data_IF_299299019069
#
_entry.id   IF_299299019069
#
_cell.length_a   1.000
_cell.length_b   1.000
_cell.length_c   1.000
_cell.angle_alpha   90.00
_cell.angle_beta   90.00
_cell.angle_gamma   90.00
#
_symmetry.space_group_name_H-M   'P 1'
#
loop_
_entity.id
_entity.type
_entity.pdbx_description
1 polymer ?
#
# COMPACT_ATOMS: atom_id res chain seq x y z
N UNK A 1 -4.81 -30.12 0.15
CA UNK A 1 -3.24 -29.45 0.29
C UNK A 1 -3.78 -27.61 -0.20
N UNK A 2 -3.06 -26.73 0.33
CA UNK A 2 -3.05 -25.79 -0.46
C UNK A 2 -1.73 -25.37 -1.21
N UNK A 3 -0.88 -24.81 -2.43
CA UNK A 3 0.45 -24.35 -2.78
C UNK A 3 -0.11 -23.44 -3.34
N UNK A 4 1.10 -22.41 -2.31
CA UNK A 4 1.05 -21.26 -2.72
C UNK A 4 2.09 -20.86 -3.59
N UNK A 5 2.05 -20.57 -4.92
CA UNK A 5 3.80 -20.52 -5.25
C UNK A 5 3.96 -18.98 -5.90
N UNK A 6 5.26 -18.47 -5.63
CA UNK A 6 5.13 -16.44 -6.65
C UNK A 6 5.54 -17.19 -8.04
N UNK A 7 5.16 -16.39 -8.80
CA UNK A 7 4.83 -16.21 -9.93
C UNK A 7 5.70 -14.33 -10.93
N UNK A 8 5.83 -14.11 -11.79
CA UNK A 8 6.40 -13.20 -12.68
C UNK A 8 4.69 -12.58 -13.05
N UNK A 9 4.43 -11.27 -13.47
CA UNK A 9 3.51 -10.91 -14.63
C UNK A 9 2.45 -9.91 -13.46
N UNK A 10 2.53 -9.59 -12.63
CA UNK A 10 2.02 -8.75 -11.22
C UNK A 10 0.67 -8.92 -11.90
N UNK A 11 -0.36 -7.48 -12.40
CA UNK A 11 -1.73 -7.38 -12.44
C UNK A 11 -2.40 -8.56 -14.04
N UNK A 12 -1.22 -8.50 -14.33
CA UNK A 12 -1.20 -9.80 -15.62
C UNK A 12 -1.21 -11.06 -15.83
N UNK A 13 -0.68 -11.58 -14.56
CA UNK A 13 -0.48 -12.66 -13.94
C UNK A 13 -1.59 -13.84 -13.86
N UNK A 14 -3.01 -13.20 -13.64
CA UNK A 14 -4.24 -13.28 -13.97
C UNK A 14 -5.01 -12.99 -14.76
N UNK A 15 -5.52 -14.50 -15.51
CA UNK A 15 -5.79 -15.04 -16.50
C UNK A 15 -7.25 -13.57 -17.18
N UNK A 16 -7.04 -13.34 -18.47
CA UNK A 16 -7.81 -12.36 -19.19
C UNK A 16 -7.56 -11.04 -18.63
N UNK A 17 -6.53 -10.78 -17.96
CA UNK A 17 -6.00 -8.87 -17.36
C UNK A 17 -5.19 -8.82 -18.27
N UNK A 18 -5.51 -7.66 -18.88
CA UNK A 18 -4.18 -7.16 -19.77
C UNK A 18 -3.75 -5.77 -19.23
N UNK A 19 -2.83 -4.96 -19.19
CA UNK A 19 -2.48 -3.92 -18.71
C UNK A 19 -1.25 -3.47 -19.79
N UNK A 20 -1.54 -1.44 -19.52
CA UNK A 20 -0.29 -1.02 -20.79
C UNK A 20 -0.29 0.37 -20.11
N UNK A 21 1.14 1.11 -20.26
CA UNK A 21 1.19 2.38 -20.24
C UNK A 21 1.90 3.69 -20.98
N UNK A 22 1.61 4.28 -21.12
CA UNK A 22 2.00 5.65 -22.43
C UNK A 22 2.50 6.86 -21.32
N UNK A 23 3.36 7.75 -21.90
CA UNK A 23 3.78 9.13 -21.38
C UNK A 23 3.02 10.43 -22.14
N UNK A 24 2.40 11.49 -21.45
CA UNK A 24 1.98 12.42 -21.98
C UNK A 24 2.39 13.79 -21.28
N UNK A 25 3.41 13.36 -20.17
CA UNK A 25 4.16 14.29 -19.60
C UNK A 25 3.40 15.24 -18.30
N UNK A 26 2.19 14.69 -17.66
CA UNK A 26 1.72 15.45 -17.07
C UNK A 26 2.17 16.26 -16.05
N UNK A 27 3.48 15.84 -15.34
CA UNK A 27 4.09 16.74 -14.26
C UNK A 27 4.63 18.02 -14.55
N UNK A 28 5.40 18.43 -15.93
CA UNK A 28 6.04 19.52 -16.59
C UNK A 28 5.89 19.79 -17.90
N UNK A 29 4.82 18.90 -18.79
CA UNK A 29 5.18 19.07 -20.31
C UNK A 29 5.64 18.35 -21.14
N UNK A 30 6.91 18.05 -20.31
CA UNK A 30 7.78 17.02 -20.59
C UNK A 30 7.82 15.24 -20.82
N UNK A 31 7.60 14.70 -21.69
CA UNK A 31 7.70 12.94 -21.60
C UNK A 31 9.03 12.74 -21.20
N UNK A 32 8.83 12.40 -20.10
CA UNK A 32 10.15 11.43 -19.65
C UNK A 32 10.40 10.43 -19.53
N UNK A 33 8.87 9.84 -18.66
CA UNK A 33 8.58 8.18 -18.35
C UNK A 33 6.73 8.58 -18.88
N UNK A 34 6.51 7.33 -19.20
CA UNK A 34 5.26 6.58 -18.80
C UNK A 34 4.42 7.45 -18.01
N UNK A 35 3.17 7.90 -18.01
CA UNK A 35 2.38 8.55 -16.79
C UNK A 35 1.17 8.53 -16.27
N UNK A 36 0.76 7.85 -17.93
CA UNK A 36 -0.75 7.17 -17.97
C UNK A 36 -0.37 5.49 -17.93
N UNK A 37 -1.20 4.67 -16.66
CA UNK A 37 -1.47 3.74 -17.47
C UNK A 37 -2.82 2.85 -16.94
N UNK A 38 -3.16 1.98 -17.59
CA UNK A 38 -4.50 0.94 -17.38
C UNK A 38 -4.38 -0.09 -17.01
N UNK A 39 -5.16 -0.66 -16.29
CA UNK A 39 -5.70 -2.03 -16.31
C UNK A 39 -6.82 -2.77 -16.54
N UNK A 40 -7.16 -3.36 -17.19
CA UNK A 40 -8.04 -3.87 -17.91
C UNK A 40 -8.54 -5.43 -18.08
N UNK A 41 -9.67 -5.87 -17.50
CA UNK A 41 -10.42 -7.40 -17.44
C UNK A 41 -10.94 -7.57 -19.42
N UNK A 42 -10.39 -8.65 -20.07
CA UNK A 42 -11.32 -8.51 -21.61
C UNK A 42 -12.48 -9.58 -21.03
N UNK A 43 -12.97 -9.35 -19.78
CA UNK A 43 -14.08 -10.50 -19.83
C UNK A 43 -14.75 -9.55 -18.67
N UNK A 44 -15.97 -9.62 -17.68
CA UNK A 44 -16.70 -9.31 -17.36
C UNK A 44 -16.24 -9.53 -16.11
N UNK A 45 -16.04 -8.93 -15.10
CA UNK A 45 -15.62 -9.07 -13.79
C UNK A 45 -16.46 -8.57 -12.36
N UNK A 46 -16.06 -9.04 -11.24
CA UNK A 46 -16.80 -8.48 -9.83
C UNK A 46 -15.56 -7.23 -9.64
N UNK A 47 -15.76 -6.60 -8.60
CA UNK A 47 -14.94 -5.44 -7.87
C UNK A 47 -14.99 -5.22 -6.83
N UNK A 48 -14.03 -5.15 -5.96
CA UNK A 48 -14.14 -4.32 -4.90
C UNK A 48 -12.90 -3.29 -4.39
N UNK A 49 -13.39 -1.88 -3.97
CA UNK A 49 -12.18 -0.83 -3.32
C UNK A 49 -12.39 -0.77 -1.89
N UNK A 50 -11.18 -0.37 -1.20
CA UNK A 50 -10.94 0.51 -0.44
C UNK A 50 -10.04 1.79 -0.37
N UNK A 51 -10.71 2.81 0.45
CA UNK A 51 -10.29 4.18 -0.16
C UNK A 51 -9.97 4.89 1.16
N UNK A 52 -8.85 6.10 1.07
CA UNK A 52 -8.34 7.04 2.05
C UNK A 52 -9.34 6.95 3.24
N UNK A 53 -9.36 7.53 4.41
CA UNK A 53 -10.39 7.82 5.11
C UNK A 53 -10.15 9.44 5.59
N UNK A 54 -9.24 9.75 4.80
CA UNK A 54 -8.62 11.33 5.42
C UNK A 54 -9.92 12.18 4.40
N UNK A 55 -10.99 13.16 5.06
CA UNK A 55 -12.02 13.79 4.88
C UNK A 55 -11.20 15.00 3.59
N UNK A 56 -10.26 15.41 3.77
CA UNK A 56 -10.04 16.12 2.10
C UNK A 56 -9.66 14.77 1.22
N UNK A 57 -10.89 14.38 0.64
CA UNK A 57 -10.38 12.86 -0.71
C UNK A 57 -10.31 13.87 -1.88
N UNK A 58 -9.59 13.41 -2.55
CA UNK A 58 -9.04 13.60 -4.05
C UNK A 58 -10.39 13.37 -4.94
N UNK A 59 -10.45 13.81 -5.92
CA UNK A 59 -11.96 13.95 -6.93
C UNK A 59 -11.85 12.30 -7.33
N UNK A 60 -9.95 11.55 -7.96
CA UNK A 60 -10.65 10.50 -8.31
C UNK A 60 -11.36 9.47 -7.43
N UNK A 61 -10.91 9.56 -5.89
CA UNK A 61 -11.29 8.79 -4.92
C UNK A 61 -12.77 8.93 -4.89
N UNK A 62 -13.17 10.21 -5.10
CA UNK A 62 -15.25 10.18 -5.01
C UNK A 62 -15.63 9.33 -6.43
N UNK A 63 -14.75 9.90 -7.48
CA UNK A 63 -15.30 9.32 -8.97
C UNK A 63 -15.32 7.75 -8.60
N UNK A 64 -14.01 7.12 -8.54
CA UNK A 64 -13.81 5.85 -8.06
C UNK A 64 -15.65 4.77 -6.82
N UNK A 65 -15.58 5.70 -6.17
CA UNK A 65 -16.47 5.22 -5.08
C UNK A 65 -17.76 5.35 -5.73
N UNK A 66 -17.85 6.43 -6.54
CA UNK A 66 -19.33 6.53 -7.24
C UNK A 66 -19.66 5.34 -8.11
N UNK A 67 -18.40 4.87 -9.22
CA UNK A 67 -18.26 4.14 -9.80
C UNK A 67 -18.89 2.39 -9.76
N UNK A 68 -17.98 2.54 -8.75
CA UNK A 68 -17.78 1.17 -7.58
C UNK A 68 -19.37 0.58 -6.88
N UNK A 69 -19.95 1.55 -6.98
CA UNK A 69 -21.61 1.70 -6.90
C UNK A 69 -22.25 1.01 -7.59
N UNK A 70 -22.23 0.64 -8.84
CA UNK A 70 -22.73 0.63 -10.12
C UNK A 70 -22.54 -1.29 -10.64
N UNK A 71 -21.69 -1.82 -10.13
CA UNK A 71 -21.00 -3.06 -9.65
C UNK A 71 -20.29 -4.01 -10.58
N UNK A 72 -20.14 -3.64 -11.70
CA UNK A 72 -19.63 -3.71 -13.19
C UNK A 72 -18.84 -3.45 -13.35
N UNK A 73 -17.19 -3.21 -12.78
CA UNK A 73 -15.95 -2.48 -13.27
C UNK A 73 -15.01 -3.47 -13.82
N UNK A 74 -14.76 -3.33 -14.62
CA UNK A 74 -13.73 -4.08 -15.58
C UNK A 74 -12.22 -3.70 -16.25
N UNK A 75 -12.03 -1.98 -15.65
CA UNK A 75 -11.08 -1.18 -15.88
C UNK A 75 -10.57 -0.17 -14.80
N UNK A 76 -9.54 0.16 -14.94
CA UNK A 76 -8.99 0.71 -13.51
C UNK A 76 -7.65 2.06 -14.79
N UNK A 77 -8.19 2.99 -14.66
CA UNK A 77 -6.96 3.94 -15.32
C UNK A 77 -6.41 4.75 -14.68
N UNK A 78 -5.19 4.80 -14.49
CA UNK A 78 -3.96 5.44 -13.29
C UNK A 78 -3.52 6.30 -14.04
N UNK A 79 -3.54 7.40 -13.24
CA UNK A 79 -1.93 8.48 -13.71
C UNK A 79 -1.06 8.85 -12.47
N UNK A 80 0.30 9.18 -12.97
CA UNK A 80 0.79 10.06 -11.57
C UNK A 80 1.73 11.44 -12.50
N UNK A 81 1.98 11.99 -11.42
CA UNK A 81 2.33 13.60 -11.57
C UNK A 81 1.52 14.66 -11.21
N UNK A 82 0.06 14.02 -10.98
CA UNK A 82 -0.83 15.09 -10.32
C UNK A 82 -1.78 14.30 -9.58
N UNK A 83 -2.43 14.50 -8.56
CA UNK A 83 -3.19 13.68 -7.49
C UNK A 83 -4.68 14.33 -7.82
N UNK A 84 -5.24 15.15 -8.80
CA UNK A 84 -6.29 15.82 -8.78
C UNK A 84 -7.00 15.73 -7.40
N UNK A 85 -6.26 16.28 -6.60
CA UNK A 85 -7.04 16.97 -5.20
C UNK A 85 -7.02 18.17 -5.24
N UNK A 86 -7.91 18.99 -4.17
CA UNK A 86 -7.91 19.78 -3.98
C UNK A 86 -8.05 21.18 -5.42
N UNK A 87 -9.13 20.22 -6.63
CA UNK A 87 -9.06 20.92 -7.91
C UNK A 87 -10.79 21.30 -7.95
N UNK A 88 -11.40 20.92 -6.87
CA UNK A 88 -13.08 21.50 -6.96
C UNK A 88 -13.54 20.61 -8.10
N UNK A 89 -14.95 21.32 -8.46
CA UNK A 89 -15.27 20.58 -9.54
C UNK A 89 -15.41 20.71 -11.00
N UNK A 90 -13.74 21.20 -11.26
CA UNK A 90 -13.20 21.15 -12.82
C UNK A 90 -12.26 19.47 -12.24
N UNK A 91 -12.05 18.99 -11.17
CA UNK A 91 -11.14 17.78 -10.60
C UNK A 91 -12.22 16.56 -11.31
N UNK A 92 -13.47 16.82 -10.72
CA UNK A 92 -14.50 15.80 -10.75
C UNK A 92 -14.69 15.51 -11.77
N UNK A 93 -14.90 16.54 -13.08
CA UNK A 93 -14.80 16.25 -14.13
C UNK A 93 -13.87 15.50 -15.25
N UNK A 94 -12.97 16.50 -14.94
CA UNK A 94 -11.85 15.65 -15.23
C UNK A 94 -11.64 14.21 -14.79
N UNK A 95 -11.96 13.85 -13.97
CA UNK A 95 -11.90 12.84 -13.61
C UNK A 95 -12.76 11.50 -14.03
N UNK A 96 -13.84 11.86 -14.10
CA UNK A 96 -15.32 11.46 -14.95
C UNK A 96 -14.43 11.55 -16.75
N UNK A 97 -13.91 12.47 -16.83
CA UNK A 97 -13.21 12.39 -18.51
C UNK A 97 -12.31 11.73 -19.04
N UNK A 98 -11.36 11.42 -17.78
CA UNK A 98 -10.53 10.18 -17.94
C UNK A 98 -10.80 8.66 -17.89
N UNK A 99 -12.27 8.36 -17.04
CA UNK A 99 -12.80 7.50 -17.81
C UNK A 99 -13.65 7.30 -18.42
N UNK A 100 -14.28 8.56 -19.02
CA UNK A 100 -15.09 8.13 -19.92
C UNK A 100 -14.13 8.26 -21.35
N UNK A 101 -13.01 8.47 -21.92
CA UNK A 101 -11.73 8.63 -22.99
C UNK A 101 -11.66 7.26 -22.70
N UNK A 102 -11.11 6.18 -21.64
CA UNK A 102 -10.79 5.20 -21.20
C UNK A 102 -12.02 3.76 -21.70
N UNK A 103 -13.09 4.42 -21.48
CA UNK A 103 -13.94 3.39 -21.76
C UNK A 103 -14.21 3.52 -23.43
N UNK A 104 -14.17 4.61 -23.77
CA UNK A 104 -13.92 4.59 -25.32
C UNK A 104 -12.99 3.66 -26.22
N UNK A 105 -12.23 3.87 -25.43
CA UNK A 105 -11.05 3.54 -25.88
C UNK A 105 -10.99 1.70 -25.60
N UNK A 106 -11.64 1.54 -24.94
CA UNK A 106 -11.37 -0.41 -24.40
C UNK A 106 -13.57 -0.54 -24.78
N UNK A 107 -14.13 -0.03 -25.51
CA UNK A 107 -15.81 -0.38 -25.71
C UNK A 107 -16.28 -0.80 -24.57
N UNK A 108 -15.56 0.25 -23.21
CA UNK A 108 -16.92 -0.09 -22.00
C UNK A 108 -18.21 1.25 -22.03
N UNK A 109 -18.43 1.24 -21.06
CA UNK A 109 -19.45 2.14 -20.51
C UNK A 109 -18.58 2.98 -19.39
N UNK A 110 -18.20 4.11 -19.18
CA UNK A 110 -17.85 5.35 -18.56
C UNK A 110 -17.65 4.73 -17.32
N UNK A 111 -18.75 4.17 -16.50
CA UNK A 111 -19.02 3.81 -15.08
C UNK A 111 -18.15 2.15 -15.19
N UNK A 112 -18.19 1.41 -15.98
CA UNK A 112 -17.38 -0.01 -15.84
C UNK A 112 -15.75 0.53 -15.73
N UNK A 113 -15.26 1.82 -15.64
CA UNK A 113 -13.85 1.96 -15.59
C UNK A 113 -13.31 3.19 -13.76
N UNK A 114 -12.54 2.74 -13.05
CA UNK A 114 -12.46 3.49 -12.08
C UNK A 114 -11.22 4.22 -12.42
N UNK A 115 -11.09 5.52 -11.57
CA UNK A 115 -10.02 6.16 -11.93
C UNK A 115 -8.97 6.27 -10.44
N UNK A 116 -7.99 6.21 -10.54
CA UNK A 116 -6.68 6.55 -9.67
C UNK A 116 -5.43 7.72 -10.50
N UNK A 117 -5.35 8.74 -9.06
CA UNK A 117 -4.20 9.58 -9.36
C UNK A 117 -2.95 9.67 -8.66
N UNK A 118 -1.96 10.29 -8.58
CA UNK A 118 -1.16 10.65 -7.54
C UNK A 118 -0.22 12.08 -8.45
N UNK A 119 0.48 12.58 -7.03
CA UNK A 119 1.60 13.30 -7.61
C UNK A 119 1.17 14.80 -6.73
N UNK A 120 0.95 15.71 -7.69
CA UNK A 120 1.02 17.15 -6.81
C UNK A 120 -0.65 17.66 -6.56
N UNK A 121 -0.87 18.00 -5.16
CA UNK A 121 -1.88 18.64 -5.13
C UNK A 121 -2.20 19.83 -5.47
N UNK A 122 -3.64 20.67 -5.59
CA UNK A 122 -3.83 21.69 -5.77
C UNK A 122 -3.58 22.37 -7.53
N UNK A 123 -2.84 21.32 -8.17
CA UNK A 123 -2.79 21.88 -9.54
C UNK A 123 -3.57 21.22 -10.67
N UNK A 124 -4.64 21.88 -11.87
CA UNK A 124 -5.04 21.68 -12.32
C UNK A 124 -4.50 20.53 -13.32
N UNK A 125 -5.29 19.22 -13.39
CA UNK A 125 -5.36 18.20 -14.47
C UNK A 125 -4.25 18.71 -16.19
N UNK A 126 -3.89 18.50 -16.65
CA UNK A 126 -3.80 18.73 -18.30
C UNK A 126 -4.22 17.72 -19.10
N UNK A 127 -5.75 18.34 -19.10
CA UNK A 127 -6.29 16.96 -20.04
C UNK A 127 -6.60 16.84 -21.20
N UNK A 128 -5.74 17.81 -21.82
CA UNK A 128 -5.48 17.92 -23.11
C UNK A 128 -4.58 16.66 -23.77
N UNK A 129 -2.98 17.07 -22.56
CA UNK A 129 -2.03 15.62 -22.57
C UNK A 129 -2.75 14.26 -22.05
N UNK A 130 -3.39 14.42 -21.13
CA UNK A 130 -4.26 13.30 -20.51
C UNK A 130 -4.70 12.53 -21.66
N UNK A 131 -5.79 13.02 -22.32
CA UNK A 131 -6.37 12.48 -23.02
C UNK A 131 -5.61 11.72 -24.57
N UNK A 132 -4.23 12.74 -24.63
CA UNK A 132 -3.18 12.01 -25.86
C UNK A 132 -2.94 10.86 -25.62
N UNK A 133 -2.26 10.72 -24.20
CA UNK A 133 -1.86 10.09 -23.36
C UNK A 133 -2.99 8.52 -23.37
N UNK A 134 -3.99 8.73 -22.85
CA UNK A 134 -5.11 7.33 -23.10
C UNK A 134 -5.22 7.05 -24.29
N UNK A 135 -5.61 7.77 -24.78
CA UNK A 135 -5.88 7.34 -26.97
C UNK A 135 -4.39 6.83 -27.20
N UNK A 136 -3.05 6.86 -26.71
CA UNK A 136 -1.89 5.90 -26.93
C UNK A 136 -1.84 4.78 -26.53
N UNK A 137 -2.34 4.70 -24.95
CA UNK A 137 -2.48 2.90 -24.86
C UNK A 137 -2.78 2.15 -25.18
N UNK A 138 -1.91 0.51 -25.36
CA UNK A 138 -1.79 -0.37 -25.79
C UNK A 138 -1.64 -1.42 -24.67
N UNK A 139 -3.12 -2.02 -24.22
CA UNK A 139 -2.98 -2.93 -22.98
C UNK A 139 -2.32 -4.32 -23.85
N UNK A 140 -1.36 -5.42 -22.70
CA UNK A 140 -1.20 -6.22 -23.21
C UNK A 140 -1.28 -6.89 -22.17
N UNK A 141 -0.74 -8.32 -22.25
CA UNK A 141 -0.71 -9.71 -20.99
C UNK A 141 0.62 -9.54 -20.58
N UNK A 142 1.50 -8.83 -21.45
CA UNK A 142 3.03 -8.10 -20.61
C UNK A 142 2.96 -6.92 -20.19
N UNK A 143 1.92 -6.14 -20.45
CA UNK A 143 2.37 -4.68 -20.18
C UNK A 143 1.97 -4.12 -18.17
N UNK A 144 2.20 -5.35 -17.10
CA UNK A 144 1.92 -5.15 -15.86
C UNK A 144 3.69 -4.55 -15.41
N UNK A 145 4.79 -4.75 -15.89
CA UNK A 145 5.53 -4.09 -15.28
C UNK A 145 5.67 -2.55 -15.68
N UNK A 146 5.22 -2.09 -17.32
CA UNK A 146 5.33 -1.06 -17.65
C UNK A 146 3.94 -0.36 -16.90
N UNK A 147 2.82 -0.53 -16.57
CA UNK A 147 1.95 0.33 -15.43
C UNK A 147 2.54 0.00 -14.05
N UNK A 148 3.25 -0.80 -13.64
CA UNK A 148 3.85 -0.38 -12.53
C UNK A 148 4.85 0.68 -12.51
N UNK A 149 5.71 0.69 -13.28
CA UNK A 149 6.52 2.06 -13.22
C UNK A 149 6.08 3.33 -13.77
N UNK A 150 4.75 3.56 -14.41
CA UNK A 150 3.76 4.50 -14.99
C UNK A 150 3.37 5.48 -13.57
N UNK A 151 2.91 4.18 -12.50
CA UNK A 151 2.44 4.86 -11.69
C UNK A 151 3.40 5.24 -10.23
N UNK A 152 4.54 4.94 -10.48
CA UNK A 152 5.40 5.74 -9.86
C UNK A 152 5.72 7.29 -9.83
N UNK A 153 6.04 7.80 -8.42
CA UNK A 153 6.07 9.20 -8.05
C UNK A 153 7.52 9.58 -7.11
N UNK A 154 7.61 9.66 -6.42
CA UNK A 154 9.57 9.14 -5.58
C UNK A 154 9.75 8.06 -5.09
N UNK A 155 9.21 7.31 -5.66
CA UNK A 155 9.46 5.58 -5.71
C UNK A 155 10.74 5.47 -6.37
N UNK A 156 11.91 4.56 -6.07
CA UNK A 156 13.10 3.82 -6.55
C UNK A 156 13.07 2.73 -7.42
N UNK A 157 11.77 2.05 -7.68
CA UNK A 157 11.79 0.59 -8.11
C UNK A 157 10.13 0.45 -8.39
N UNK A 158 9.66 -0.09 -9.22
CA UNK A 158 8.29 -0.49 -9.66
C UNK A 158 7.87 -1.65 -8.83
N UNK A 159 6.76 -2.22 -7.93
CA UNK A 159 6.32 -2.65 -7.14
C UNK A 159 5.21 -3.59 -7.93
N UNK A 160 5.71 -4.87 -8.22
CA UNK A 160 4.73 -5.76 -8.90
C UNK A 160 4.80 -7.52 -8.12
N UNK A 161 4.03 -7.66 -7.72
CA UNK A 161 3.98 -9.30 -6.73
C UNK A 161 2.60 -9.96 -7.76
N UNK A 162 2.74 -11.19 -7.39
CA UNK A 162 2.12 -12.46 -8.38
C UNK A 162 2.53 -13.58 -7.67
N UNK A 163 1.52 -14.77 -7.36
CA UNK A 163 1.22 -16.06 -6.71
C UNK A 163 0.00 -16.84 -7.80
N UNK A 164 0.56 -17.63 -8.13
CA UNK A 164 -0.57 -18.98 -8.84
C UNK A 164 -0.48 -19.56 -7.07
N UNK A 165 -2.06 -20.52 -7.16
CA UNK A 165 -2.31 -21.24 -6.25
C UNK A 165 -2.77 -22.38 -6.64
N UNK A 166 -2.63 -23.72 -5.96
CA UNK A 166 -3.20 -24.66 -5.98
C UNK A 166 -3.87 -25.36 -5.13
N UNK A 167 -5.26 -26.27 -5.73
CA UNK A 167 -6.00 -26.43 -4.64
C UNK A 167 -6.92 -27.95 -5.31
N UNK A 168 -7.51 -28.59 -4.30
CA UNK A 168 -8.08 -30.00 -4.50
C UNK A 168 -8.87 -29.71 -5.99
N UNK A 169 -9.68 -28.10 -5.87
CA UNK A 169 -10.63 -27.36 -6.94
C UNK A 169 -10.24 -27.21 -7.59
N UNK A 170 -8.67 -26.97 -8.11
CA UNK A 170 -8.21 -26.24 -9.08
C UNK A 170 -7.29 -25.50 -8.61
N UNK A 171 -7.11 -24.29 -10.25
CA UNK A 171 -6.03 -23.30 -9.57
C UNK A 171 -6.39 -22.35 -9.99
N UNK A 172 -5.65 -21.17 -8.95
CA UNK A 172 -6.04 -19.53 -9.75
C UNK A 172 -5.05 -18.52 -9.27
N UNK A 173 -5.13 -17.51 -9.49
CA UNK A 173 -4.16 -16.61 -9.96
C UNK A 173 -4.17 -15.30 -9.49
N UNK A 174 -3.59 -14.94 -8.22
CA UNK A 174 -4.00 -13.44 -7.38
C UNK A 174 -2.29 -12.52 -7.85
N UNK A 175 -2.64 -11.16 -8.35
CA UNK A 175 -1.66 -10.40 -8.59
C UNK A 175 -1.76 -9.09 -8.29
N UNK A 176 -0.28 -8.41 -8.06
CA UNK A 176 -1.14 -6.57 -7.95
C UNK A 176 0.39 -5.82 -8.16
N UNK A 177 -0.21 -4.62 -8.72
CA UNK A 177 0.93 -3.56 -8.83
C UNK A 177 0.35 -2.52 -7.55
N UNK A 178 1.56 -1.97 -6.81
CA UNK A 178 1.27 -1.09 -5.97
C UNK A 178 2.33 0.20 -6.25
N UNK A 179 2.37 1.54 -5.67
CA UNK A 179 3.03 2.66 -5.85
C UNK A 179 2.96 3.29 -4.20
N UNK A 180 4.55 3.77 -3.98
CA UNK A 180 4.40 4.45 -2.53
C UNK A 180 5.59 4.37 -2.03
N UNK A 181 6.02 5.76 -1.81
CA UNK A 181 7.13 6.16 -0.86
C UNK A 181 7.12 7.39 0.52
N UNK A 182 6.57 7.74 0.00
CA UNK A 182 6.03 9.12 0.83
C UNK A 182 4.84 9.19 1.25
N UNK A 183 4.45 10.11 2.00
CA UNK A 183 3.28 10.45 2.82
C UNK A 183 2.10 8.92 2.84
N UNK A 184 2.96 8.05 4.01
CA UNK A 184 2.41 6.93 4.04
C UNK A 184 2.11 6.64 5.19
N UNK A 185 0.80 6.75 6.24
CA UNK A 185 0.34 6.29 7.19
C UNK A 185 -0.58 5.62 7.59
N UNK A 186 -0.63 4.78 8.54
CA UNK A 186 -1.84 3.09 8.77
C UNK A 186 -3.49 4.25 8.70
N UNK A 187 -4.27 3.48 8.61
CA UNK A 187 -5.61 3.77 8.08
C UNK A 187 -6.08 4.62 5.82
N UNK A 188 -5.02 3.31 5.61
CA UNK A 188 -5.03 3.92 4.64
C UNK A 188 -3.77 5.02 3.70
N UNK A 189 -2.64 4.32 3.61
CA UNK A 189 -1.10 5.44 3.61
C UNK A 189 -1.35 5.76 1.78
N UNK A 190 -0.60 6.82 1.68
CA UNK A 190 -0.92 7.71 -0.12
C UNK A 190 -0.15 6.34 -0.58
N UNK A 191 -0.95 5.32 -0.84
CA UNK A 191 -0.97 4.31 -2.13
C UNK A 191 -1.61 3.83 -3.17
N UNK A 192 -1.52 3.63 -4.09
CA UNK A 192 -2.07 3.55 -5.37
C UNK A 192 -1.34 1.53 -5.67
N UNK A 193 -2.67 0.93 -5.14
CA UNK A 193 -2.80 -0.54 -5.68
C UNK A 193 -3.88 -1.37 -6.21
N UNK A 194 -3.78 -1.63 -7.47
CA UNK A 194 -4.36 -2.56 -8.16
C UNK A 194 -4.28 -3.95 -8.07
N UNK A 195 -5.42 -4.87 -7.41
CA UNK A 195 -5.16 -6.24 -7.52
C UNK A 195 -5.97 -6.87 -8.35
N UNK A 196 -5.33 -7.99 -9.13
CA UNK A 196 -6.14 -9.15 -9.83
C UNK A 196 -6.60 -10.46 -9.93
N UNK A 197 -7.38 -10.50 -10.14
CA UNK A 197 -7.59 -12.59 -9.85
C UNK A 197 -8.42 -12.80 -10.76
N UNK A 198 -8.36 -13.98 -11.60
CA UNK A 198 -8.98 -15.01 -11.97
C UNK A 198 -10.12 -16.17 -11.56
N UNK A 199 -9.71 -16.19 -10.04
CA UNK A 199 -10.68 -16.77 -9.05
C UNK A 199 -12.51 -16.36 -9.31
N UNK A 200 -12.98 -17.19 -9.09
CA UNK A 200 -14.20 -16.59 -9.39
C UNK A 200 -15.12 -16.74 -8.05
N UNK A 201 -15.07 -15.40 -7.60
CA UNK A 201 -15.23 -14.51 -6.34
C UNK A 201 -16.81 -13.79 -6.32
N UNK A 202 -17.85 -13.81 -5.33
CA UNK A 202 -18.91 -13.08 -5.54
C UNK A 202 -18.39 -11.51 -4.97
N UNK A 203 -19.40 -10.75 -5.42
CA UNK A 203 -19.01 -9.50 -5.27
C UNK A 203 -18.99 -9.51 -3.24
N UNK A 204 -19.61 -9.92 -2.62
CA UNK A 204 -19.88 -8.95 -1.26
C UNK A 204 -18.79 -10.16 -0.33
N UNK A 205 -18.11 -10.88 -0.49
CA UNK A 205 -17.01 -12.33 -0.39
C UNK A 205 -15.87 -11.32 -0.53
N UNK A 206 -15.82 -10.62 -2.20
CA UNK A 206 -14.50 -10.11 -2.51
C UNK A 206 -13.98 -8.67 -1.65
N UNK A 207 -15.57 -7.83 -1.61
CA UNK A 207 -15.26 -6.82 -0.60
C UNK A 207 -14.90 -7.14 0.63
N UNK A 208 -15.42 -8.39 1.34
CA UNK A 208 -15.07 -8.60 2.89
C UNK A 208 -13.45 -9.14 3.06
N UNK A 209 -13.03 -9.91 1.98
CA UNK A 209 -11.71 -10.39 2.07
C UNK A 209 -10.92 -9.22 1.60
N UNK A 210 -10.75 -8.25 0.97
CA UNK A 210 -10.13 -7.34 0.84
C UNK A 210 -10.04 -6.48 1.59
N UNK A 211 -10.93 -5.88 2.71
CA UNK A 211 -11.64 -5.07 3.94
C UNK A 211 -10.37 -5.65 4.65
N UNK A 212 -10.41 -7.35 4.93
CA UNK A 212 -9.17 -8.07 5.93
C UNK A 212 -8.11 -7.74 5.46
N UNK A 213 -8.25 -8.24 4.26
CA UNK A 213 -6.58 -8.75 3.43
C UNK A 213 -5.85 -6.63 3.62
N UNK A 214 -6.19 -6.02 3.54
CA UNK A 214 -6.01 -4.22 3.39
C UNK A 214 -5.23 -3.99 4.54
N UNK A 215 -6.45 -4.40 6.09
CA UNK A 215 -6.54 -4.18 7.45
C UNK A 215 -4.97 -4.89 7.91
N UNK A 216 -4.75 -5.69 7.14
CA UNK A 216 -3.57 -6.74 7.51
C UNK A 216 -2.19 -6.44 7.07
N UNK A 217 -2.04 -5.54 6.12
CA UNK A 217 -1.15 -5.22 5.04
C UNK A 217 -0.68 -3.91 5.18
N UNK A 218 -1.75 -3.57 4.38
CA UNK A 218 -1.26 -1.41 3.66
C UNK A 218 -1.77 -0.89 5.29
N UNK A 219 -2.66 -1.02 6.07
CA UNK A 219 -3.13 -0.39 7.20
C UNK A 219 -1.93 -0.63 8.40
N UNK A 220 -0.52 -1.42 8.28
CA UNK A 220 -0.28 -1.79 8.74
C UNK A 220 1.61 -1.24 8.73
N UNK A 221 1.54 -0.15 7.54
CA UNK A 221 2.75 0.85 7.68
C UNK A 221 2.70 2.10 7.42
N UNK A 222 3.76 2.59 8.21
CA UNK A 222 3.87 4.06 8.28
C UNK A 222 5.37 4.01 7.93
N UNK A 223 5.89 5.57 6.87
CA UNK A 223 6.82 5.84 6.55
C UNK A 223 7.31 7.43 7.09
N UNK A 224 5.50 8.38 7.18
CA UNK A 224 6.04 9.87 7.93
C UNK A 224 4.91 10.22 8.73
N UNK A 225 4.32 9.44 8.77
CA UNK A 225 2.81 9.87 9.85
C UNK A 225 1.63 10.49 8.84
N UNK A 226 2.17 10.58 7.90
CA UNK A 226 0.45 11.67 6.74
C UNK A 226 0.14 10.65 5.96
N UNK A 227 -1.14 11.04 6.16
CA UNK A 227 -2.45 9.94 5.23
C UNK A 227 -2.94 10.96 4.21
N UNK A 228 -2.63 10.35 2.90
CA UNK A 228 -2.86 11.26 2.03
C UNK A 228 -4.69 11.10 1.59
N UNK A 229 -4.35 12.10 0.66
CA UNK A 229 -5.95 12.45 0.31
C UNK A 229 -6.58 11.69 -1.40
N UNK A 230 -5.53 10.24 -1.70
CA UNK A 230 -5.96 9.81 -2.66
C UNK A 230 -5.77 8.37 -2.60
N UNK A 231 -5.56 7.37 -1.68
CA UNK A 231 -5.34 6.29 -1.33
C UNK A 231 -6.86 5.18 -1.38
N UNK A 232 -5.84 4.01 -2.89
CA UNK A 232 -6.95 3.26 -3.56
C UNK A 232 -6.30 1.87 -3.47
N UNK A 233 -6.84 1.40 -3.21
CA UNK A 233 -6.97 -0.35 -3.63
C UNK A 233 -7.98 -1.07 -3.92
N UNK A 234 -8.05 -1.16 -5.52
CA UNK A 234 -9.49 -1.94 -6.14
C UNK A 234 -8.55 -3.68 -5.79
N UNK A 235 -9.73 -4.17 -6.19
CA UNK A 235 -9.39 -5.63 -6.40
C UNK A 235 -10.40 -6.04 -7.71
N UNK A 236 -9.91 -6.87 -8.75
CA UNK A 236 -11.13 -7.26 -9.75
C UNK A 236 -10.72 -8.57 -9.88
N UNK A 237 -12.22 -9.41 -9.65
CA UNK A 237 -12.23 -10.52 -10.14
C UNK A 237 -12.84 -11.32 -11.14
N UNK A 238 -12.27 -11.79 -12.26
CA UNK A 238 -13.00 -12.02 -13.61
C UNK A 238 -13.72 -13.59 -13.26
N UNK A 239 -13.03 -14.57 -12.94
CA UNK A 239 -13.44 -15.67 -12.58
C UNK A 239 -13.30 -16.78 -13.68
N UNK A 240 -11.82 -16.41 -14.69
CA UNK A 240 -11.87 -17.08 -15.75
C UNK A 240 -10.90 -18.43 -15.47
N UNK A 241 -10.26 -18.30 -14.35
CA UNK A 241 -9.87 -19.91 -13.83
C UNK A 241 -10.97 -20.67 -13.65
N UNK A 242 -12.23 -20.99 -14.26
CA UNK A 242 -13.93 -21.61 -12.95
C UNK A 242 -13.17 -22.17 -11.96
N UNK A 243 -12.32 -21.57 -11.02
CA UNK A 243 -11.89 -22.04 -9.94
C UNK A 243 -12.62 -21.51 -9.20
N UNK A 244 -13.60 -21.82 -8.06
CA UNK A 244 -13.90 -21.52 -7.06
C UNK A 244 -13.08 -21.91 -5.26
N UNK A 245 -12.20 -20.93 -5.34
CA UNK A 245 -11.53 -21.48 -4.18
C UNK A 245 -12.56 -21.71 -2.99
N UNK A 246 -11.86 -22.61 -1.86
CA UNK A 246 -12.25 -22.22 -0.43
C UNK A 246 -11.49 -20.91 0.19
N UNK A 247 -12.42 -20.04 0.59
CA UNK A 247 -11.75 -18.75 1.29
C UNK A 247 -10.82 -18.85 2.04
N UNK A 248 -10.50 -19.95 2.66
CA UNK A 248 -8.82 -20.09 2.93
C UNK A 248 -7.81 -19.67 2.65
N UNK A 249 -7.67 -20.62 1.09
CA UNK A 249 -7.10 -20.41 -0.13
C UNK A 249 -6.82 -18.87 -0.59
N UNK A 250 -8.02 -18.58 -0.66
CA UNK A 250 -8.26 -16.98 -1.17
C UNK A 250 -7.82 -15.86 -0.52
N UNK A 251 -7.73 -15.97 0.87
CA UNK A 251 -7.85 -15.37 1.84
C UNK A 251 -6.21 -15.33 2.21
N UNK A 252 -5.38 -16.47 2.15
CA UNK A 252 -4.05 -16.67 2.15
C UNK A 252 -3.37 -16.09 0.81
N UNK A 253 -3.55 -16.43 -0.29
CA UNK A 253 -2.99 -15.75 -1.59
C UNK A 253 -3.29 -13.87 -1.78
N UNK A 254 -4.23 -13.53 -1.33
CA UNK A 254 -4.56 -12.30 -1.29
C UNK A 254 -3.75 -11.23 -0.21
N UNK A 255 -3.44 -12.20 1.23
CA UNK A 255 -2.51 -11.95 2.21
C UNK A 255 -0.46 -11.98 1.72
N UNK A 256 -0.80 -13.03 0.99
CA UNK A 256 0.90 -12.80 0.49
C UNK A 256 1.10 -11.69 -0.58
N UNK A 257 0.29 -11.42 -1.78
CA UNK A 257 0.38 -10.56 -2.21
C UNK A 257 0.24 -9.18 -1.34
N UNK A 258 -0.62 -8.95 -0.63
CA UNK A 258 -0.94 -7.60 -0.30
C UNK A 258 0.39 -7.20 0.98
N UNK A 259 0.68 -7.97 1.23
CA UNK A 259 1.78 -8.43 2.67
C UNK A 259 2.61 -7.51 1.40
N UNK A 260 3.27 -8.51 0.70
CA UNK A 260 4.51 -8.32 -0.10
C UNK A 260 4.52 -6.86 -1.04
N UNK A 261 3.49 -6.32 -1.15
CA UNK A 261 3.46 -4.92 -1.64
C UNK A 261 3.43 -4.00 -0.94
N UNK A 262 2.92 -4.20 0.65
CA UNK A 262 2.75 -3.10 1.72
C UNK A 262 4.28 -3.10 2.02
N UNK A 263 5.00 -4.34 1.76
CA UNK A 263 7.09 -4.18 2.49
C UNK A 263 7.32 -3.88 1.60
N UNK A 264 7.31 -3.79 -0.01
CA UNK A 264 7.67 -2.90 -0.90
C UNK A 264 7.86 -1.94 -0.67
N UNK A 265 6.91 -1.28 -0.16
CA UNK A 265 6.34 0.25 0.04
C UNK A 265 7.19 0.82 0.86
N UNK A 266 7.30 0.40 2.41
CA UNK A 266 8.02 0.42 3.27
C UNK A 266 9.51 0.24 2.81
N UNK A 267 9.95 -0.75 2.28
CA UNK A 267 11.52 -1.17 2.07
C UNK A 267 11.93 0.63 0.79
N UNK A 268 10.89 1.31 0.06
CA UNK A 268 11.24 1.61 -0.77
C UNK A 268 11.02 3.69 -0.05
N UNK A 269 10.68 3.64 1.09
CA UNK A 269 10.53 4.92 1.78
C UNK A 269 11.22 5.58 1.36
N UNK A 270 11.23 6.95 1.36
CA UNK A 270 11.65 8.68 0.81
C UNK A 270 12.84 8.87 1.72
N UNK A 271 14.03 8.17 1.20
CA UNK A 271 15.48 8.34 1.74
C UNK A 271 15.63 7.14 3.02
N UNK A 272 14.82 6.19 3.16
CA UNK A 272 14.69 5.17 4.05
C UNK A 272 15.90 4.47 3.96
N UNK A 273 16.88 3.96 5.10
CA UNK A 273 18.16 3.39 5.19
C UNK A 273 17.71 1.53 5.92
N UNK A 274 16.76 2.05 6.62
CA UNK A 274 15.94 0.76 7.93
C UNK A 274 14.70 0.00 7.17
N UNK A 275 14.30 -1.12 7.25
CA UNK A 275 12.96 -1.32 7.56
C UNK A 275 13.08 -1.72 8.73
N UNK A 276 12.01 -1.35 9.25
CA UNK A 276 11.55 -1.99 10.81
C UNK A 276 10.26 -2.35 11.23
N UNK A 277 10.32 -3.56 12.02
CA UNK A 277 9.25 -4.33 12.41
C UNK A 277 8.86 -3.77 13.77
N UNK A 278 7.84 -2.86 14.37
CA UNK A 278 7.38 -2.47 15.50
C UNK A 278 6.37 -3.65 15.80
N UNK A 279 6.51 -4.38 17.01
CA UNK A 279 5.10 -4.98 17.49
C UNK A 279 5.21 -5.09 18.88
N UNK A 280 4.28 -4.60 19.05
CA UNK A 280 3.26 -4.67 20.79
C UNK A 280 2.76 -5.27 21.41
N UNK A 281 3.02 -6.33 22.28
CA UNK A 281 2.40 -7.16 22.86
C UNK A 281 1.99 -7.20 24.09
N UNK A 282 1.17 -8.01 24.71
CA UNK A 282 0.97 -7.79 26.16
C UNK A 282 0.36 -6.58 27.02
N UNK A 283 -0.57 -5.92 25.77
CA UNK A 283 -1.28 -4.49 25.91
C UNK A 283 -2.73 -4.85 26.25
N UNK A 284 -4.05 -4.54 27.16
CA UNK A 284 -5.05 -4.68 27.65
C UNK A 284 -5.82 -5.27 26.29
N UNK A 285 -5.54 -4.26 25.25
CA UNK A 285 -6.42 -5.02 24.39
C UNK A 285 -5.82 -4.48 22.87
N UNK A 286 -6.42 -5.35 21.62
CA UNK A 286 -5.35 -5.06 20.45
C UNK A 286 -5.24 -3.47 20.05
N UNK A 287 -6.72 -2.62 20.51
CA UNK A 287 -6.86 -1.32 20.13
C UNK A 287 -5.87 -0.65 20.76
N UNK A 288 -5.32 -0.64 22.03
CA UNK A 288 -3.53 0.22 22.85
C UNK A 288 -3.03 -0.84 22.57
N UNK A 289 -2.59 -1.80 21.94
CA UNK A 289 -1.06 -2.48 21.37
C UNK A 289 -0.85 -1.75 20.07
N UNK A 290 -2.38 -1.53 19.07
CA UNK A 290 -2.20 -0.81 18.12
C UNK A 290 -1.86 0.93 18.31
N UNK A 291 -2.01 1.54 19.04
CA UNK A 291 -1.89 2.87 19.55
C UNK A 291 -0.19 2.76 19.99
N UNK A 292 -0.31 2.40 20.81
CA UNK A 292 1.37 1.77 21.37
C UNK A 292 2.35 1.82 19.78
N UNK A 293 1.94 0.88 18.90
CA UNK A 293 2.93 0.46 18.09
C UNK A 293 2.96 1.60 17.08
N UNK A 294 1.78 2.01 16.61
CA UNK A 294 1.87 3.78 16.28
C UNK A 294 2.32 4.59 16.38
N UNK A 295 2.49 4.99 18.16
CA UNK A 295 3.41 5.78 18.50
C UNK A 295 5.05 5.64 18.21
N UNK A 296 4.97 4.26 18.85
CA UNK A 296 6.41 4.19 18.25
C UNK A 296 7.17 4.25 17.02
N UNK A 297 6.24 3.74 15.64
CA UNK A 297 6.83 3.72 14.59
C UNK A 297 6.86 5.08 14.30
N UNK A 298 5.70 6.12 14.47
CA UNK A 298 5.99 7.22 14.18
C UNK A 298 6.82 8.63 14.80
N UNK A 299 7.26 8.33 16.32
CA UNK A 299 8.03 8.61 16.87
C UNK A 299 9.23 9.51 16.65
N UNK A 300 10.01 10.40 16.11
CA UNK A 300 10.49 11.33 15.38
C UNK A 300 12.21 10.84 15.86
N UNK A 301 12.20 10.98 17.21
CA UNK A 301 13.56 10.54 17.78
C UNK A 301 13.43 9.05 17.99
N UNK A 302 12.77 8.41 17.99
CA UNK A 302 13.01 6.89 17.55
C UNK A 302 13.46 6.67 16.40
N UNK A 303 12.65 7.03 15.18
CA UNK A 303 13.19 6.93 13.71
C UNK A 303 14.86 7.57 13.74
N UNK A 304 14.71 8.71 14.07
CA UNK A 304 16.21 9.41 14.39
C UNK A 304 17.28 8.52 14.90
N UNK A 305 17.42 8.02 15.99
CA UNK A 305 18.18 6.97 17.18
C UNK A 305 18.21 5.54 16.00
N UNK A 306 17.15 5.13 15.23
CA UNK A 306 17.10 4.13 14.07
C UNK A 306 18.29 4.71 13.17
N UNK A 307 17.88 5.45 12.44
CA UNK A 307 19.15 6.13 11.71
C UNK A 307 20.48 6.10 11.85
N UNK A 308 20.75 6.64 12.88
CA UNK A 308 21.86 6.57 13.67
C UNK A 308 22.91 4.94 13.96
N UNK A 309 21.85 4.00 14.03
CA UNK A 309 21.87 2.52 14.60
C UNK A 309 22.05 2.50 16.18
N UNK A 310 21.50 3.47 17.07
CA UNK A 310 21.42 3.54 18.46
C UNK A 310 20.49 2.75 18.86
N UNK A 311 20.60 1.76 19.47
CA UNK A 311 19.60 1.05 20.11
C UNK A 311 18.85 1.77 21.44
N UNK A 312 18.46 2.88 21.14
CA UNK A 312 17.53 3.69 22.16
C UNK A 312 16.45 3.16 23.05
N UNK A 313 16.38 2.33 24.10
CA UNK A 313 15.07 2.13 24.36
C UNK A 313 14.35 3.03 25.28
N UNK A 314 15.07 4.04 25.60
CA UNK A 314 14.30 4.87 26.87
C UNK A 314 13.58 6.33 25.32
N UNK A 315 14.17 6.17 24.22
CA UNK A 315 13.18 6.99 23.58
C UNK A 315 11.60 5.89 22.91
N UNK A 316 11.79 4.74 22.71
CA UNK A 316 10.88 3.84 22.92
C UNK A 316 9.60 4.12 23.90
N UNK A 317 9.98 3.92 25.16
CA UNK A 317 9.28 3.86 26.42
C UNK A 317 8.80 5.19 26.81
N UNK A 318 9.82 6.12 26.20
CA UNK A 318 9.20 7.75 26.21
C UNK A 318 7.67 7.85 25.18
N UNK A 319 7.83 7.33 24.12
CA UNK A 319 6.68 7.04 22.47
C UNK A 319 5.15 6.34 23.45
N UNK A 320 5.59 5.24 23.96
CA UNK A 320 4.69 4.46 24.54
C UNK A 320 3.61 5.21 26.19
N UNK A 321 4.74 6.24 26.54
CA UNK A 321 4.42 6.93 27.80
C UNK A 321 3.44 7.78 27.39
N UNK A 322 3.66 8.53 26.56
CA UNK A 322 2.78 9.68 26.41
C UNK A 322 1.40 9.10 25.31
N UNK A 323 1.44 8.44 24.82
CA UNK A 323 0.28 7.88 23.64
C UNK A 323 -0.91 7.25 24.04
N UNK A 324 -1.28 7.67 25.43
CA UNK A 324 -2.79 6.92 26.35
C UNK A 324 -3.03 6.43 26.34
N UNK A 325 -2.44 5.14 26.38
CA UNK A 325 -2.17 3.68 26.72
C UNK A 325 -1.69 3.09 28.03
N UNK A 326 -2.24 2.42 28.97
CA UNK A 326 -2.27 2.13 29.97
C UNK A 326 -0.63 1.48 29.84
N UNK A 327 0.10 1.90 30.55
CA UNK A 327 1.70 1.57 30.63
C UNK A 327 2.27 1.19 32.51
N UNK A 328 3.07 0.33 32.02
CA UNK A 328 3.74 0.16 33.73
C UNK A 328 5.24 -0.08 33.41
N UNK A 329 5.72 1.23 33.51
CA UNK A 329 6.84 1.15 33.48
C UNK A 329 8.14 0.37 33.87
N UNK A 330 7.86 -0.38 35.21
CA UNK A 330 8.50 -1.09 35.77
C UNK A 330 8.47 -2.63 35.31
N UNK A 331 7.49 -2.94 34.72
CA UNK A 331 7.12 -4.20 34.00
C UNK A 331 7.34 -4.57 32.35
N UNK A 332 7.62 -3.63 31.74
CA UNK A 332 8.04 -3.51 30.31
C UNK A 332 8.80 -4.11 29.73
N UNK A 333 8.71 -4.92 29.01
CA UNK A 333 10.40 -5.22 28.34
C UNK A 333 10.47 -4.79 26.96
N UNK A 334 11.62 -5.14 26.23
CA UNK A 334 12.24 -4.63 25.10
C UNK A 334 13.41 -5.25 24.62
N UNK A 335 12.58 -5.68 23.26
CA UNK A 335 13.33 -6.35 22.53
C UNK A 335 14.04 -5.62 21.49
N UNK A 336 15.43 -5.79 20.52
CA UNK A 336 15.80 -5.44 19.39
C UNK A 336 15.81 -7.18 18.80
N UNK A 337 15.39 -7.86 17.54
CA UNK A 337 14.96 -9.11 17.20
C UNK A 337 15.22 -9.99 18.49
N UNK A 338 15.54 -11.14 18.75
CA UNK A 338 16.07 -11.79 19.85
C UNK A 338 16.81 -11.19 21.26
N UNK A 339 17.04 -10.01 21.29
CA UNK A 339 17.78 -9.40 22.39
C UNK A 339 17.43 -8.81 23.20
N UNK A 340 17.56 -8.51 24.54
CA UNK A 340 16.91 -8.14 25.64
C UNK A 340 17.35 -6.77 25.44
N UNK A 341 16.68 -5.39 25.15
CA UNK A 341 16.88 -4.12 25.51
C UNK A 341 16.56 -3.76 27.61
N UNK A 342 15.52 -4.08 27.32
CA UNK A 342 14.86 -4.00 28.48
C UNK A 342 14.29 -4.98 29.30
N UNK A 343 14.14 -5.22 30.58
CA UNK A 343 13.45 -6.69 31.36
C UNK A 343 12.77 -5.92 32.26
N UNK A 344 11.44 -5.88 33.07
CA UNK A 344 10.76 -5.39 33.96
C UNK A 344 11.24 -3.89 34.31
N UNK A 345 10.73 -3.13 33.38
CA UNK A 345 11.37 -1.32 33.50
C UNK A 345 12.80 -1.22 33.13
N UNK A 346 13.77 -1.91 33.64
CA UNK A 346 14.88 -1.69 33.78
C UNK A 346 16.36 -2.46 32.40
N UNK A 347 17.00 -1.52 32.16
CA UNK A 347 18.28 -1.91 31.29
C UNK A 347 19.06 -3.08 31.45
N UNK A 348 18.57 -4.01 30.37
CA UNK A 348 18.49 -5.19 30.40
C UNK A 348 20.83 -5.70 30.34
N UNK A 349 21.18 -7.09 30.69
CA UNK A 349 22.77 -7.03 31.16
C UNK A 349 23.17 -7.20 29.52
N UNK A 350 22.22 -6.83 28.35
CA UNK A 350 23.32 -7.34 26.90
C UNK A 350 23.91 -6.77 26.75
N UNK A 351 25.07 -6.70 26.07
CA UNK A 351 26.52 -5.81 25.88
C UNK A 351 25.47 -5.19 24.82
N UNK A 352 26.41 -3.58 24.94
CA UNK A 352 26.07 -2.67 23.89
C UNK A 352 25.93 -3.12 22.69
N UNK A 353 27.38 -3.24 22.69
CA UNK A 353 27.57 -3.94 21.17
C UNK A 353 26.81 -4.72 19.90
N UNK A 354 26.43 -5.46 21.01
CA UNK A 354 25.40 -6.58 20.28
C UNK A 354 24.39 -6.04 19.67
N UNK A 355 23.65 -5.31 20.44
CA UNK A 355 22.37 -4.39 20.15
C UNK A 355 22.30 -3.71 19.41
N UNK A 356 23.63 -2.37 19.55
CA UNK A 356 23.85 -1.48 18.40
C UNK A 356 23.91 -2.70 16.99
N UNK A 357 24.74 -4.01 16.91
CA UNK A 357 24.87 -4.90 16.05
C UNK A 357 23.27 -5.25 14.89
N UNK A 358 22.06 -5.05 15.74
CA UNK A 358 21.02 -5.29 15.24
C UNK A 358 20.72 -4.38 15.15
N UNK A 359 20.37 -2.94 15.56
CA UNK A 359 20.31 -1.15 14.93
C UNK A 359 20.86 -1.11 13.54
N UNK A 360 22.22 -1.58 13.14
CA UNK A 360 22.87 -1.32 12.50
C UNK A 360 22.61 -2.13 10.96
N UNK A 361 20.94 -3.09 11.24
CA UNK A 361 21.04 -4.02 10.48
C UNK A 361 19.93 -3.14 9.43
N UNK A 362 20.13 -3.58 7.87
CA UNK A 362 19.06 -2.82 7.13
C UNK A 362 17.51 -3.42 7.65
N UNK A 363 16.98 -4.57 8.31
CA UNK A 363 16.06 -4.70 8.57
C UNK A 363 16.00 -5.72 10.30
N UNK A 364 15.32 -5.17 11.26
CA UNK A 364 15.23 -5.77 12.46
C UNK A 364 13.91 -5.64 12.92
N UNK A 365 13.89 -5.79 14.16
CA UNK A 365 12.22 -6.20 14.74
C UNK A 365 12.55 -5.86 16.07
N UNK A 366 11.52 -4.90 16.71
CA UNK A 366 11.35 -4.31 17.81
C UNK A 366 10.18 -4.63 18.47
N UNK A 367 10.34 -5.61 19.58
CA UNK A 367 9.43 -6.02 20.45
C UNK A 367 8.86 -5.50 21.93
N UNK A 368 7.94 -5.18 21.72
CA UNK A 368 7.37 -4.63 23.07
C UNK A 368 6.82 -4.78 23.95
N UNK A 369 6.97 -5.74 24.72
CA UNK A 369 5.92 -6.49 26.09
C UNK A 369 5.20 -5.64 26.78
N UNK A 370 4.08 -4.98 27.25
CA UNK A 370 3.52 -3.82 27.94
C UNK A 370 3.20 -4.97 29.47
N UNK A 371 2.76 -6.84 29.19
CA UNK A 371 2.81 -7.89 30.40
C UNK A 371 1.54 -6.96 31.23
N UNK A 372 0.25 -6.22 30.37
CA UNK A 372 -1.02 -5.85 31.05
C UNK A 372 -2.13 -7.00 30.50
N UNK A 373 -2.08 -7.64 29.40
CA UNK A 373 -3.08 -8.50 28.71
C UNK A 373 -2.53 -8.90 27.63
N UNK A 374 -3.50 -9.76 26.98
CA UNK A 374 -3.36 -10.76 25.62
C UNK A 374 -3.56 -9.92 24.19
N UNK A 375 -3.44 -8.19 24.04
CA UNK A 375 -3.74 -7.28 23.21
C UNK A 375 -1.75 -7.54 22.48
N UNK A 376 -2.12 -7.45 20.78
CA UNK A 376 -1.00 -7.83 20.15
C UNK A 376 -1.09 -6.36 18.81
N UNK A 377 -0.03 -6.37 18.35
CA UNK A 377 -0.14 -5.30 16.87
C UNK A 377 1.23 -5.12 16.21
N UNK A 378 1.00 -5.24 15.19
CA UNK A 378 2.65 -4.99 14.84
C UNK A 378 2.46 -3.72 13.45
N UNK A 379 3.59 -2.77 13.38
CA UNK A 379 3.61 -2.11 12.16
C UNK A 379 4.57 -2.33 11.63
N UNK A 380 4.95 -1.92 10.49
CA UNK A 380 5.95 -1.79 9.60
C UNK A 380 6.48 -0.33 9.20
N UNK A 381 7.43 -0.59 9.44
CA UNK A 381 7.92 1.53 9.36
C UNK A 381 9.53 1.22 8.88
N UNK A 382 9.86 2.79 9.00
CA UNK A 382 11.58 3.49 8.47
C UNK A 382 12.16 3.62 9.28
N UNK A 383 13.63 4.06 9.07
CA UNK A 383 14.12 5.03 9.69
C UNK A 383 13.84 6.57 9.29
N UNK A 384 13.99 7.44 9.78
CA UNK A 384 14.29 8.81 9.29
C UNK A 384 15.46 9.17 9.47
N UNK A 385 15.98 9.80 7.92
CA UNK A 385 17.53 10.44 7.36
C UNK A 385 17.41 11.60 6.82
N UNK A 386 18.46 12.61 6.96
CA UNK A 386 18.62 13.79 6.38
C UNK A 386 18.25 13.38 4.83
N UNK A 387 18.42 12.57 4.40
CA UNK A 387 17.85 12.18 2.86
C UNK A 387 16.03 12.54 2.54
N UNK A 388 15.43 11.96 3.25
CA UNK A 388 14.14 12.57 3.80
C UNK A 388 13.48 13.84 3.35
N UNK A 389 14.48 14.12 4.48
CA UNK A 389 14.33 16.16 4.79
C UNK A 389 14.95 16.62 3.11
N UNK A 390 15.56 16.27 2.58
CA UNK A 390 16.53 16.43 1.66
C UNK A 390 15.67 16.44 0.15
N UNK A 391 15.00 15.54 0.34
CA UNK A 391 14.02 14.56 -0.99
C UNK A 391 12.78 15.81 -0.70
N UNK A 392 12.04 16.30 0.64
CA UNK A 392 11.19 17.05 0.48
C UNK A 392 11.66 18.96 0.60
N UNK A 393 12.47 19.10 0.43
CA UNK A 393 12.52 20.09 0.32
C UNK A 393 12.40 20.86 -1.14
N UNK A 394 11.05 21.72 -1.31
CA UNK A 394 11.19 22.33 -2.77
C UNK A 394 9.94 21.12 -3.51
N UNK A 395 9.42 20.63 -3.46
CA UNK A 395 8.51 20.54 -4.42
C UNK A 395 7.12 21.18 -4.98
#
# INVERSE_FOLDING_TARGET
MIEIKKMKGGVCAARGFVAGASGCGIKNGKVMRDDVAVVFSESPATSAATFTTNKVKAAPVRISAEHLKAGANRAVILNSGNANACTGENGLKDARTMCADTAGLLGLKPKEVLVCSTGRIGVPMPMDRVAKGIAALKPSRNGSAACAAAIMTSDTFAKEYAVEVKTSKGSFRVGGIAKGAGMIDPNMATMLCVLTTDAAIPQPTLRAELKRSVANSFNRITIDGDMSTNDTVILLANGLSACSPDMSAFSQALDEVTRALARMIVSDGEGVSRFVEVEVTGAANDKEARTAAEAIANSTLVKCAWSGGDPNWGRILDAVGYCGVKVDDTTADIFYDKLALVKNGIAAQTPFEKLRAVAAKKSFKVTVDLKLGNGSYYVWTTDLTEEYVRLNLGE
#
